data_IF_632356027375
#
_entry.id   IF_632356027375
#
_cell.length_a   1.000
_cell.length_b   1.000
_cell.length_c   1.000
_cell.angle_alpha   90.00
_cell.angle_beta   90.00
_cell.angle_gamma   90.00
#
_symmetry.space_group_name_H-M   'P 1'
#
loop_
_entity.id
_entity.type
_entity.pdbx_description
1 polymer ?
#
# COMPACT_ATOMS: atom_id res chain seq x y z
N UNK A 1 -7.83 22.54 -6.49
CA UNK A 1 -7.90 21.38 -7.32
C UNK A 1 -9.83 21.66 -7.42
N UNK A 2 -10.31 21.70 -8.67
CA UNK A 2 -11.63 21.42 -9.12
C UNK A 2 -11.83 20.90 -10.02
N UNK A 3 -12.62 19.95 -9.94
CA UNK A 3 -12.74 18.97 -11.74
C UNK A 3 -13.79 18.48 -11.05
N UNK A 4 -15.15 19.01 -12.79
CA UNK A 4 -16.62 18.71 -12.13
C UNK A 4 -17.06 17.30 -12.44
N UNK A 5 -15.85 16.02 -13.15
CA UNK A 5 -16.29 14.87 -13.18
C UNK A 5 -15.81 14.03 -12.26
N UNK A 6 -14.93 14.48 -11.67
CA UNK A 6 -14.53 13.18 -10.96
C UNK A 6 -15.26 12.38 -9.76
N UNK A 7 -15.21 10.95 -9.27
CA UNK A 7 -15.54 10.17 -9.20
C UNK A 7 -15.11 9.79 -7.65
N UNK A 8 -14.18 10.81 -6.99
CA UNK A 8 -13.34 10.39 -5.96
C UNK A 8 -13.60 9.30 -5.11
N UNK A 9 -13.27 8.05 -4.67
CA UNK A 9 -13.39 7.35 -3.79
C UNK A 9 -11.79 7.19 -2.80
N UNK A 10 -11.06 6.81 -3.28
CA UNK A 10 -9.39 6.63 -2.86
C UNK A 10 -9.11 7.63 -3.23
N UNK A 11 -7.86 8.53 -1.80
CA UNK A 11 -6.85 9.30 -2.15
C UNK A 11 -5.46 8.70 -1.19
N UNK A 12 -4.49 9.38 -1.74
CA UNK A 12 -3.56 9.13 -1.22
C UNK A 12 -2.64 9.85 -1.62
N UNK A 13 -1.59 10.46 -0.43
CA UNK A 13 -0.55 11.31 -0.66
C UNK A 13 0.82 10.75 -0.61
N UNK A 14 2.06 10.80 -1.51
CA UNK A 14 3.05 10.63 -1.62
C UNK A 14 3.65 11.27 -2.24
N UNK A 15 5.03 11.15 -2.32
CA UNK A 15 5.98 12.22 -3.48
C UNK A 15 6.72 10.96 -4.22
N UNK A 16 6.22 10.90 -5.36
CA UNK A 16 5.64 8.90 -6.22
C UNK A 16 7.37 9.55 -7.28
N UNK A 17 7.42 11.10 -7.70
CA UNK A 17 8.69 10.97 -8.69
C UNK A 17 9.84 11.80 -7.40
N UNK A 18 10.31 11.52 -6.45
CA UNK A 18 11.40 11.69 -5.73
C UNK A 18 11.77 13.36 -5.80
N UNK A 19 10.76 14.22 -6.15
CA UNK A 19 10.81 15.43 -5.99
C UNK A 19 11.49 16.17 -4.86
N UNK A 20 10.68 15.86 -3.60
CA UNK A 20 10.36 16.22 -2.66
C UNK A 20 9.52 17.13 -2.16
N UNK A 21 8.53 17.12 -2.73
CA UNK A 21 7.22 17.42 -2.54
C UNK A 21 6.16 16.39 -2.68
N UNK A 22 5.15 16.68 -2.19
CA UNK A 22 3.96 15.74 -2.31
C UNK A 22 3.20 15.71 -3.29
N UNK A 23 2.72 14.24 -3.60
CA UNK A 23 1.79 14.41 -5.19
C UNK A 23 0.56 13.89 -4.36
N UNK A 24 -0.73 14.01 -5.30
CA UNK A 24 -2.22 13.42 -4.90
C UNK A 24 -2.44 12.60 -5.81
N UNK A 25 -2.62 10.99 -5.54
CA UNK A 25 -3.26 10.19 -6.65
C UNK A 25 -5.16 10.35 -5.47
N UNK A 26 -5.98 10.30 -7.10
CA UNK A 26 -7.31 9.69 -6.46
C UNK A 26 -7.54 9.20 -7.11
N UNK A 27 -8.15 7.96 -6.85
CA UNK A 27 -9.00 6.74 -7.44
C UNK A 27 -10.49 7.28 -7.93
N UNK A 28 -11.15 7.06 -8.90
CA UNK A 28 -12.33 7.46 -9.40
C UNK A 28 -13.30 6.44 -9.84
N UNK A 29 -14.28 6.23 -9.43
CA UNK A 29 -15.04 5.13 -10.16
C UNK A 29 -15.99 5.44 -11.29
N UNK A 30 -14.98 4.49 -12.03
CA UNK A 30 -15.56 4.51 -13.13
C UNK A 30 -15.36 5.60 -14.19
N UNK A 31 -14.65 6.51 -14.16
CA UNK A 31 -13.89 7.96 -14.63
C UNK A 31 -12.57 7.78 -14.72
N UNK A 32 -11.74 8.65 -15.08
CA UNK A 32 -9.94 7.91 -15.40
C UNK A 32 -9.67 8.53 -14.05
N UNK A 33 -8.42 7.99 -13.64
CA UNK A 33 -8.25 7.96 -12.09
C UNK A 33 -7.54 9.61 -11.92
N UNK A 34 -6.81 10.25 -11.32
CA UNK A 34 -6.07 11.54 -11.23
C UNK A 34 -5.10 11.72 -10.34
N UNK A 35 -3.72 11.95 -11.27
CA UNK A 35 -2.93 12.04 -10.72
C UNK A 35 -2.27 13.61 -10.58
N UNK A 36 -2.55 14.40 -9.34
CA UNK A 36 -2.31 15.65 -8.99
C UNK A 36 -0.85 15.67 -9.05
N UNK A 37 0.19 15.72 -9.34
CA UNK A 37 1.32 16.56 -9.53
C UNK A 37 1.65 17.82 -9.33
N UNK A 38 2.51 17.91 -8.15
CA UNK A 38 2.44 19.18 -7.16
C UNK A 38 3.57 19.57 -8.45
N UNK A 39 3.51 20.84 -8.17
CA UNK A 39 4.56 21.92 -9.21
C UNK A 39 4.67 22.97 -7.97
N UNK A 40 5.49 23.03 -6.82
CA UNK A 40 5.58 23.45 -6.07
C UNK A 40 4.66 25.00 -6.09
N UNK A 41 4.60 25.70 -4.80
CA UNK A 41 3.95 27.00 -4.31
C UNK A 41 1.98 26.89 -4.35
N UNK A 42 1.98 25.52 -4.19
CA UNK A 42 0.69 24.77 -3.87
C UNK A 42 -0.40 25.08 -5.06
N UNK A 43 0.37 24.80 -6.15
CA UNK A 43 0.02 24.72 -7.42
C UNK A 43 0.08 22.91 -7.70
N UNK A 44 -1.02 22.44 -8.79
CA UNK A 44 -0.92 20.81 -9.10
C UNK A 44 -2.14 20.97 -10.02
N UNK A 45 -0.80 20.06 -11.12
CA UNK A 45 -1.14 19.78 -12.40
C UNK A 45 -2.06 18.33 -12.31
N UNK A 46 -2.66 17.86 -13.20
CA UNK A 46 -3.30 16.72 -13.37
C UNK A 46 -2.17 15.96 -14.22
N UNK A 47 -1.51 15.34 -13.95
CA UNK A 47 -0.60 14.15 -15.07
C UNK A 47 -1.05 12.94 -15.36
N UNK A 48 -2.38 12.42 -14.73
CA UNK A 48 -2.54 10.84 -14.54
C UNK A 48 -2.60 10.32 -15.99
N UNK A 49 -3.18 10.84 -17.03
CA UNK A 49 -2.92 10.63 -18.53
C UNK A 49 -1.55 10.15 -19.02
N UNK A 50 -0.90 11.25 -18.90
CA UNK A 50 0.67 11.57 -19.49
C UNK A 50 1.17 10.12 -18.74
N UNK A 51 1.09 10.24 -17.07
CA UNK A 51 2.11 8.84 -16.43
C UNK A 51 1.29 7.70 -16.50
N UNK A 52 0.29 7.64 -17.36
CA UNK A 52 0.04 6.04 -17.53
C UNK A 52 -1.05 5.45 -16.46
N UNK A 53 -1.44 6.36 -15.49
CA UNK A 53 -2.56 6.16 -14.50
C UNK A 53 -3.95 6.53 -13.97
N UNK A 54 -4.21 6.68 -15.57
CA UNK A 54 -5.86 7.41 -15.77
C UNK A 54 -6.74 6.24 -15.68
N UNK A 55 -6.28 5.22 -16.46
CA UNK A 55 -6.56 4.07 -17.35
C UNK A 55 -6.12 2.54 -17.07
N UNK A 56 -6.73 1.26 -17.10
CA UNK A 56 -6.14 0.18 -17.06
C UNK A 56 -5.08 0.17 -18.29
N UNK A 57 -4.35 -1.17 -18.78
CA UNK A 57 -3.50 -1.39 -20.11
C UNK A 57 -4.44 -1.19 -21.09
N UNK A 58 -5.25 -1.45 -21.15
CA UNK A 58 -5.92 -1.00 -22.55
C UNK A 58 -6.70 0.12 -22.84
N UNK A 59 -6.82 0.75 -21.67
CA UNK A 59 -7.33 2.54 -22.10
C UNK A 59 -8.26 2.45 -21.62
N UNK A 60 -8.88 2.00 -20.79
CA UNK A 60 -10.50 1.59 -20.19
C UNK A 60 -10.11 2.59 -18.78
N UNK A 61 -11.33 3.04 -18.18
CA UNK A 61 -11.72 3.48 -17.15
C UNK A 61 -12.27 2.40 -16.15
N UNK A 62 -11.81 2.39 -14.97
CA UNK A 62 -12.40 1.36 -13.92
C UNK A 62 -12.78 2.12 -13.01
N UNK A 63 -13.59 1.48 -12.17
CA UNK A 63 -14.03 1.76 -10.59
C UNK A 63 -13.17 1.80 -9.64
N UNK A 64 -12.17 2.78 -9.58
CA UNK A 64 -11.38 2.63 -8.32
C UNK A 64 -11.97 3.17 -6.54
N UNK A 65 -11.70 2.04 -6.05
CA UNK A 65 -11.88 2.01 -4.73
C UNK A 65 -10.75 2.35 -3.90
N UNK A 66 -10.05 1.68 -3.30
CA UNK A 66 -8.97 1.80 -2.21
C UNK A 66 -7.66 1.72 -3.35
N UNK A 67 -6.71 2.56 -2.17
CA UNK A 67 -5.51 2.88 -3.18
C UNK A 67 -4.49 2.19 -2.03
N UNK A 68 -3.33 1.81 -2.97
CA UNK A 68 -2.28 2.29 -2.18
C UNK A 68 -0.80 2.31 -2.60
N UNK A 69 -0.04 2.55 -2.33
CA UNK A 69 1.54 3.24 -2.68
C UNK A 69 2.20 2.20 -2.29
N UNK A 70 3.72 1.63 -3.03
CA UNK A 70 4.70 0.54 -1.87
C UNK A 70 5.76 0.26 -3.31
N UNK A 71 6.75 0.34 -2.88
CA UNK A 71 8.06 -0.14 -3.69
C UNK A 71 7.99 -1.88 -3.32
N UNK A 72 7.06 -2.67 -4.41
CA UNK A 72 6.96 -4.02 -4.28
C UNK A 72 7.98 -4.88 -4.77
N UNK A 73 9.44 -4.03 -5.89
CA UNK A 73 9.82 -5.11 -6.64
C UNK A 73 11.10 -4.35 -5.92
N UNK A 74 11.20 -3.74 -4.51
CA UNK A 74 12.31 -3.61 -4.40
C UNK A 74 13.11 -2.57 -4.96
N UNK A 75 12.88 -1.47 -5.92
CA UNK A 75 13.78 -1.26 -7.17
C UNK A 75 13.84 0.54 -6.68
N UNK A 76 13.35 0.81 -5.17
CA UNK A 76 13.39 2.04 -4.76
C UNK A 76 12.89 3.44 -4.90
N UNK A 77 12.04 2.92 -6.33
CA UNK A 77 10.79 3.93 -6.51
C UNK A 77 9.22 3.17 -6.05
N UNK A 78 8.38 3.83 -5.77
CA UNK A 78 6.91 3.65 -5.36
C UNK A 78 5.89 3.29 -6.73
N UNK A 79 5.64 2.05 -6.30
CA UNK A 79 4.31 1.53 -7.34
C UNK A 79 2.72 1.76 -6.48
N UNK A 80 2.03 1.76 -7.44
CA UNK A 80 0.57 2.06 -7.39
C UNK A 80 -0.61 0.76 -7.60
N UNK A 81 -1.14 0.42 -6.48
CA UNK A 81 -2.47 -0.42 -6.36
C UNK A 81 -3.28 -0.02 -6.17
N UNK A 82 -4.27 -0.51 -7.03
CA UNK A 82 -5.58 0.47 -7.39
C UNK A 82 -6.68 -1.42 -7.02
N UNK A 83 -7.62 -0.82 -5.92
CA UNK A 83 -8.67 -2.10 -6.29
C UNK A 83 -9.81 -1.30 -7.09
N UNK A 84 -10.74 -2.20 -8.11
CA UNK A 84 -11.94 -1.97 -8.71
C UNK A 84 -13.16 -3.36 -8.59
N UNK A 85 -13.87 -2.67 -9.15
CA UNK A 85 -15.20 -3.21 -9.43
C UNK A 85 -15.24 -4.65 -9.96
N UNK A 86 -15.81 -5.63 -9.69
CA UNK A 86 -15.97 -6.99 -10.27
C UNK A 86 -15.89 -6.77 -11.89
N UNK A 87 -15.30 -7.73 -12.55
CA UNK A 87 -14.77 -7.35 -13.83
C UNK A 87 -13.68 -6.75 -14.89
N UNK A 88 -13.56 -5.65 -13.31
CA UNK A 88 -12.63 -5.15 -13.73
C UNK A 88 -11.29 -5.75 -12.53
N UNK A 89 -9.81 -5.70 -13.10
CA UNK A 89 -8.92 -6.18 -12.61
C UNK A 89 -8.79 -5.24 -11.36
N UNK A 90 -8.06 -5.68 -9.95
CA UNK A 90 -7.49 -4.74 -9.32
C UNK A 90 -5.78 -4.60 -9.90
N UNK A 91 -5.84 -3.08 -10.51
CA UNK A 91 -4.54 -2.56 -10.97
C UNK A 91 -3.64 -2.78 -10.39
N UNK A 92 -2.28 -3.14 -11.04
CA UNK A 92 -0.82 -2.84 -10.21
C UNK A 92 -0.17 -2.29 -11.47
N UNK A 93 0.10 -0.82 -11.39
CA UNK A 93 0.97 0.12 -12.07
C UNK A 93 2.35 0.14 -11.15
N UNK A 94 3.23 -0.52 -12.23
CA UNK A 94 4.70 -0.41 -11.49
C UNK A 94 4.95 0.98 -12.45
N UNK A 95 5.93 1.46 -11.66
CA UNK A 95 6.66 3.32 -12.23
C UNK A 95 7.71 2.56 -12.75
N UNK A 96 8.28 3.54 -13.65
CA UNK A 96 9.12 2.98 -14.88
C UNK A 96 10.48 4.48 -14.48
N UNK A 97 9.98 5.03 -13.71
CA UNK A 97 10.86 6.30 -13.19
C UNK A 97 9.80 7.24 -13.41
N UNK A 98 9.79 7.62 -15.48
CA UNK A 98 8.88 8.69 -15.55
C UNK A 98 7.75 8.49 -16.26
N UNK A 99 7.19 7.44 -16.26
CA UNK A 99 5.61 7.19 -16.35
C UNK A 99 5.33 5.80 -15.82
N UNK A 100 3.97 5.03 -15.53
CA UNK A 100 3.96 4.22 -14.70
C UNK A 100 3.08 2.85 -15.87
N UNK A 101 3.35 1.66 -15.85
CA UNK A 101 2.71 1.30 -16.85
C UNK A 101 1.74 -0.38 -15.87
N UNK A 102 1.10 -0.93 -16.38
CA UNK A 102 -0.10 -1.66 -15.70
C UNK A 102 0.34 -2.84 -16.46
N UNK A 103 1.09 -3.88 -14.94
CA UNK A 103 1.94 -5.14 -15.00
C UNK A 103 1.20 -6.00 -14.16
N UNK A 104 -0.82 -5.91 -14.19
CA UNK A 104 -1.46 -6.63 -13.80
C UNK A 104 -1.20 -7.92 -13.99
N UNK A 105 -1.72 -7.90 -15.36
CA UNK A 105 -1.18 -9.84 -15.67
C UNK A 105 -0.22 -10.34 -15.69
N UNK A 106 0.21 -9.43 -15.95
CA UNK A 106 2.27 -9.77 -15.60
C UNK A 106 2.58 -10.85 -14.05
N UNK A 107 2.06 -9.60 -13.33
CA UNK A 107 2.29 -9.44 -12.12
C UNK A 107 1.10 -10.87 -11.48
N UNK A 108 0.18 -11.55 -12.25
CA UNK A 108 -0.27 -12.97 -11.49
C UNK A 108 -1.77 -12.26 -10.81
N UNK A 109 -2.08 -10.89 -11.01
CA UNK A 109 -2.96 -10.34 -10.04
C UNK A 109 -4.45 -10.38 -10.96
N UNK A 110 -4.27 -10.31 -12.32
CA UNK A 110 -5.55 -10.11 -12.92
C UNK A 110 -6.80 -11.16 -12.97
N UNK A 111 -6.54 -12.32 -13.26
CA UNK A 111 -7.36 -13.60 -12.81
C UNK A 111 -7.90 -13.79 -11.55
N UNK A 112 -6.96 -13.86 -10.93
CA UNK A 112 -7.75 -13.43 -9.16
C UNK A 112 -7.93 -12.77 -8.82
N UNK A 113 -7.96 -11.31 -9.05
CA UNK A 113 -8.90 -10.01 -8.69
C UNK A 113 -10.12 -9.83 -9.42
N UNK A 114 -10.37 -10.16 -10.84
CA UNK A 114 -11.54 -10.49 -11.81
C UNK A 114 -13.13 -10.35 -11.30
N UNK A 115 -13.21 -11.10 -10.44
CA UNK A 115 -15.04 -11.60 -9.82
C UNK A 115 -15.09 -11.00 -8.51
N UNK A 116 -13.85 -10.17 -8.11
CA UNK A 116 -14.16 -9.44 -6.64
C UNK A 116 -14.00 -8.38 -6.42
N UNK A 117 -15.16 -7.61 -5.96
CA UNK A 117 -14.97 -6.18 -5.99
C UNK A 117 -14.50 -5.86 -4.55
N UNK A 118 -13.39 -5.21 -5.36
CA UNK A 118 -12.36 -4.60 -4.14
C UNK A 118 -12.29 -3.05 -3.03
N UNK A 119 -12.08 -2.95 -1.89
CA UNK A 119 -12.02 -1.93 -1.36
C UNK A 119 -11.08 -1.58 -0.84
N UNK A 120 -11.09 -2.57 0.81
CA UNK A 120 -9.42 -1.63 1.40
C UNK A 120 -8.02 -2.65 1.20
N UNK A 121 -7.26 -1.83 0.73
CA UNK A 121 -5.88 -2.59 0.16
C UNK A 121 -4.88 -1.78 1.21
N UNK A 122 -3.95 -3.06 1.05
CA UNK A 122 -2.42 -2.15 1.67
C UNK A 122 -1.61 -2.63 0.91
N UNK A 123 0.10 -2.35 0.54
CA UNK A 123 1.10 -3.13 0.22
C UNK A 123 1.79 -3.44 1.84
N UNK A 124 1.90 -4.73 2.10
CA UNK A 124 2.05 -5.18 3.30
C UNK A 124 3.63 -6.54 3.28
N UNK A 125 4.03 -6.83 4.64
CA UNK A 125 5.04 -7.26 4.39
C UNK A 125 4.39 -8.66 5.46
N UNK A 126 3.87 -9.45 5.44
CA UNK A 126 3.09 -10.31 6.25
C UNK A 126 3.84 -11.72 7.01
N UNK A 127 4.75 -11.89 6.07
CA UNK A 127 5.77 -12.76 6.64
C UNK A 127 7.02 -12.49 6.80
N UNK A 128 7.51 -11.35 6.68
CA UNK A 128 8.78 -10.65 7.03
C UNK A 128 9.94 -10.44 6.53
N UNK A 129 9.17 -10.91 4.74
CA UNK A 129 10.81 -11.96 3.92
C UNK A 129 11.53 -10.85 3.13
N UNK A 130 10.92 -9.64 3.13
CA UNK A 130 11.65 -8.54 2.58
C UNK A 130 10.51 -8.14 1.10
N UNK A 131 9.88 -9.13 0.67
CA UNK A 131 8.92 -8.75 -0.29
C UNK A 131 7.59 -7.75 0.19
N UNK A 132 7.02 -7.12 -0.60
CA UNK A 132 5.57 -6.05 -0.28
C UNK A 132 4.39 -7.66 -0.57
N UNK A 133 3.29 -8.11 -0.04
CA UNK A 133 2.35 -8.51 0.02
C UNK A 133 1.18 -7.74 -0.52
N UNK A 134 0.40 -8.24 -0.84
CA UNK A 134 -1.01 -7.34 -0.87
C UNK A 134 -2.47 -8.17 -0.57
N UNK A 135 -3.04 -7.77 0.30
CA UNK A 135 -3.93 -7.66 0.82
C UNK A 135 -5.51 -6.84 0.25
N UNK A 136 -6.40 -7.31 0.42
CA UNK A 136 -7.65 -6.85 -0.09
C UNK A 136 -8.52 -7.48 0.53
N UNK A 137 -9.89 -6.29 1.19
CA UNK A 137 -11.07 -6.24 1.59
C UNK A 137 -12.01 -6.38 0.38
N UNK A 138 -12.96 -7.15 0.18
CA UNK A 138 -14.00 -7.93 -0.55
C UNK A 138 -15.51 -7.42 -0.24
N UNK A 139 -16.33 -7.17 -0.58
CA UNK A 139 -17.52 -7.33 -0.75
C UNK A 139 -18.26 -6.59 -1.40
N UNK A 140 -19.29 -6.79 -2.37
CA UNK A 140 -19.95 -6.35 -3.86
C UNK A 140 -21.26 -5.52 -2.89
N UNK A 141 -21.36 -4.24 -3.38
CA UNK A 141 -22.69 -3.15 -3.26
C UNK A 141 -23.98 -3.62 -3.33
N UNK A 142 -24.04 -4.64 -4.72
CA UNK A 142 -25.48 -5.03 -5.21
C UNK A 142 -25.69 -6.06 -4.42
N UNK A 143 -26.91 -6.41 -3.52
CA UNK A 143 -27.32 -7.31 -2.81
C UNK A 143 -27.75 -8.23 -3.90
N UNK A 144 -28.21 -8.60 -4.64
CA UNK A 144 -28.70 -9.11 -5.48
C UNK A 144 -28.06 -9.70 -6.64
N UNK A 145 -26.40 -9.44 -6.74
CA UNK A 145 -25.72 -9.62 -7.46
C UNK A 145 -25.52 -11.21 -8.46
N UNK A 146 -25.76 -11.85 -7.81
CA UNK A 146 -25.78 -13.14 -7.91
C UNK A 146 -27.41 -13.73 -8.99
N UNK A 147 -27.91 -12.87 -8.98
CA UNK A 147 -29.30 -13.01 -10.14
C UNK A 147 -29.01 -12.50 -11.48
N UNK A 148 -27.89 -11.43 -11.67
CA UNK A 148 -27.56 -10.78 -12.65
C UNK A 148 -25.96 -11.08 -13.28
N UNK A 149 -25.02 -11.53 -12.44
CA UNK A 149 -23.74 -12.17 -12.92
C UNK A 149 -23.63 -13.83 -11.94
N UNK A 150 -23.34 -14.73 -13.02
CA UNK A 150 -23.03 -15.66 -12.23
C UNK A 150 -21.69 -15.69 -11.18
N UNK A 151 -21.18 -16.53 -10.67
CA UNK A 151 -19.97 -16.51 -9.72
C UNK A 151 -19.71 -15.60 -9.07
N UNK A 152 -20.42 -14.27 -9.04
CA UNK A 152 -20.15 -13.34 -7.99
C UNK A 152 -21.22 -13.36 -7.11
N UNK A 153 -20.83 -12.73 -5.60
CA UNK A 153 -21.57 -12.98 -5.07
C UNK A 153 -21.43 -11.52 -4.02
N UNK A 154 -22.76 -11.31 -3.26
CA UNK A 154 -22.73 -10.21 -2.69
C UNK A 154 -21.60 -10.00 -1.28
N UNK A 155 -21.57 -11.37 -0.48
CA UNK A 155 -20.91 -11.20 0.64
C UNK A 155 -19.56 -11.86 -0.41
N UNK A 156 -18.21 -11.59 -0.01
CA UNK A 156 -17.32 -12.00 -0.78
C UNK A 156 -15.65 -12.53 0.03
N UNK A 157 -15.27 -13.56 -0.45
CA UNK A 157 -14.01 -13.54 0.65
C UNK A 157 -12.72 -12.63 0.56
N UNK A 158 -11.80 -12.45 1.55
CA UNK A 158 -10.93 -11.57 1.39
C UNK A 158 -9.72 -11.73 0.36
N UNK A 159 -8.68 -11.16 0.02
CA UNK A 159 -7.66 -11.76 -0.65
C UNK A 159 -6.09 -11.81 -0.21
N UNK A 160 -5.46 -12.41 -0.25
CA UNK A 160 -4.13 -12.03 0.47
C UNK A 160 -3.41 -13.06 -0.58
N UNK A 161 -2.34 -11.96 -1.36
CA UNK A 161 -1.25 -12.04 -2.35
C UNK A 161 -0.07 -11.78 -1.94
N UNK A 162 0.84 -13.26 -1.97
CA UNK A 162 1.95 -13.50 -1.69
C UNK A 162 2.84 -13.02 -2.18
N UNK A 163 4.02 -12.04 -2.77
CA UNK A 163 5.08 -12.17 -3.37
C UNK A 163 5.83 -12.97 -3.58
N UNK A 164 6.10 -13.30 -4.59
CA UNK A 164 6.94 -14.60 -4.55
C UNK A 164 8.11 -14.02 -4.96
N UNK A 165 8.86 -13.13 -4.66
CA UNK A 165 9.76 -12.00 -5.00
C UNK A 165 9.96 -11.57 -6.42
N UNK A 166 10.78 -10.37 -6.70
CA UNK A 166 10.68 -9.73 -8.11
C UNK A 166 9.60 -9.44 -8.64
N UNK A 167 8.37 -9.17 -7.84
CA UNK A 167 7.36 -8.59 -8.12
C UNK A 167 5.82 -9.86 -9.30
N UNK A 168 6.31 -10.71 -8.80
CA UNK A 168 5.08 -11.49 -8.71
C UNK A 168 3.87 -12.07 -7.86
N UNK A 169 2.95 -12.10 -7.55
CA UNK A 169 2.13 -12.51 -6.70
C UNK A 169 1.31 -14.04 -7.12
N UNK A 170 1.34 -14.68 -5.43
CA UNK A 170 0.33 -16.15 -5.90
C UNK A 170 -0.88 -15.40 -4.51
N UNK A 171 -1.68 -15.85 -5.45
CA UNK A 171 -3.16 -15.71 -4.26
C UNK A 171 -3.06 -16.48 -3.17
N UNK A 172 -2.96 -16.51 -1.65
CA UNK A 172 -2.54 -17.51 -0.59
C UNK A 172 -3.43 -17.53 0.29
N UNK A 173 -4.89 -16.62 -0.31
CA UNK A 173 -5.87 -16.52 1.12
C UNK A 173 -6.47 -18.32 1.33
N UNK A 174 -6.51 -18.97 0.69
CA UNK A 174 -6.89 -20.44 0.74
C UNK A 174 -6.34 -20.98 1.72
N UNK A 175 -5.10 -20.89 2.20
CA UNK A 175 -4.30 -21.37 3.00
C UNK A 175 -3.65 -20.38 4.46
N UNK A 176 -4.27 -18.85 4.16
CA UNK A 176 -3.41 -18.02 5.27
C UNK A 176 -4.90 -17.78 6.51
N UNK A 177 -5.53 -18.69 6.77
CA UNK A 177 -6.03 -19.09 7.83
C UNK A 177 -7.64 -19.15 7.53
N UNK A 178 -8.57 -19.37 8.60
CA UNK A 178 -9.80 -18.99 8.47
C UNK A 178 -10.49 -17.99 8.20
N UNK A 179 -9.97 -16.77 8.87
CA UNK A 179 -10.49 -15.52 7.99
C UNK A 179 -10.88 -15.53 6.49
N UNK A 180 -9.90 -15.70 5.92
CA UNK A 180 -10.01 -15.24 4.48
C UNK A 180 -10.61 -16.81 3.38
N UNK A 181 -11.27 -17.21 4.45
CA UNK A 181 -12.54 -18.72 3.62
C UNK A 181 -13.98 -18.19 3.87
N UNK A 182 -14.11 -16.86 5.15
CA UNK A 182 -15.44 -16.62 5.42
C UNK A 182 -15.54 -14.69 4.21
N UNK A 183 -16.46 -14.92 3.93
CA UNK A 183 -17.64 -14.18 3.04
C UNK A 183 -17.80 -13.21 3.89
N UNK A 184 -17.85 -11.81 3.50
CA UNK A 184 -18.20 -10.48 4.36
C UNK A 184 -18.72 -9.26 3.38
N UNK A 185 -18.75 -8.94 3.94
CA UNK A 185 -19.18 -7.28 2.65
C UNK A 185 -18.17 -6.25 3.61
N UNK A 186 -17.18 -6.25 3.22
CA UNK A 186 -15.40 -5.56 3.79
C UNK A 186 -15.62 -4.59 3.06
N UNK A 187 -14.95 -3.35 3.64
CA UNK A 187 -14.48 -2.04 3.01
C UNK A 187 -13.37 -1.45 3.63
N UNK A 188 -13.27 -0.32 4.30
CA UNK A 188 -11.53 0.07 5.18
C UNK A 188 -11.30 -1.38 5.85
N UNK A 189 -9.79 -1.14 5.48
CA UNK A 189 -8.55 -2.48 6.18
C UNK A 189 -7.65 -1.42 7.00
N UNK A 190 -7.75 -1.60 8.11
CA UNK A 190 -5.95 -0.66 8.62
C UNK A 190 -4.89 -1.85 8.88
N UNK A 191 -3.84 -1.69 9.10
CA UNK A 191 -2.96 -2.17 8.89
C UNK A 191 -1.87 -2.17 10.33
N UNK A 192 -1.48 -2.88 10.91
CA UNK A 192 -0.30 -2.81 12.13
C UNK A 192 -0.30 -3.69 12.93
N UNK A 193 1.27 -3.41 13.47
CA UNK A 193 1.75 -4.76 14.87
C UNK A 193 0.85 -4.24 15.76
N UNK A 194 -0.22 -4.32 16.04
CA UNK A 194 -1.10 -4.16 16.98
C UNK A 194 -1.13 -4.52 18.83
N UNK A 195 0.18 -5.65 18.92
CA UNK A 195 0.61 -5.85 20.16
C UNK A 195 1.95 -6.13 20.36
N UNK A 196 2.49 -5.00 19.40
CA UNK A 196 3.90 -5.26 19.63
C UNK A 196 5.13 -6.15 19.71
N UNK A 197 4.31 -7.27 18.65
CA UNK A 197 5.37 -8.78 18.50
C UNK A 197 6.15 -8.67 16.95
N UNK A 198 6.00 -8.11 16.25
CA UNK A 198 6.69 -7.83 15.15
C UNK A 198 6.00 -8.41 14.02
N UNK A 199 4.71 -8.68 13.63
CA UNK A 199 4.29 -8.94 12.46
C UNK A 199 2.74 -7.93 12.24
N UNK A 200 2.54 -7.97 10.99
CA UNK A 200 1.09 -6.87 10.42
C UNK A 200 0.23 -7.59 11.05
N UNK A 201 -0.56 -6.81 11.50
CA UNK A 201 -2.10 -7.51 12.34
C UNK A 201 -3.04 -6.31 10.97
N UNK A 202 -4.37 -6.78 10.95
CA UNK A 202 -5.04 -6.24 10.09
C UNK A 202 -6.47 -6.07 10.80
N UNK A 203 -7.09 -4.39 10.91
CA UNK A 203 -8.15 -4.61 11.42
C UNK A 203 -9.21 -4.12 10.11
N UNK A 204 -10.50 -4.72 9.91
CA UNK A 204 -11.35 -4.88 8.67
C UNK A 204 -12.70 -4.34 9.52
N UNK A 205 -13.09 -3.35 8.77
CA UNK A 205 -14.68 -2.90 8.81
C UNK A 205 -15.41 -3.53 7.87
N UNK A 206 -16.60 -3.89 8.22
CA UNK A 206 -17.83 -4.75 7.88
C UNK A 206 -19.13 -3.56 7.55
N UNK A 207 -19.75 -3.64 6.23
CA UNK A 207 -21.01 -3.43 6.15
C UNK A 207 -22.07 -3.35 7.04
N UNK A 208 -22.58 -3.31 7.92
CA UNK A 208 -23.94 -3.65 8.76
C UNK A 208 -23.52 -4.63 9.58
N UNK A 209 -22.05 -5.48 10.14
CA UNK A 209 -21.78 -6.35 10.76
C UNK A 209 -20.37 -5.51 12.15
N UNK A 210 -19.51 -6.27 12.47
CA UNK A 210 -18.78 -5.84 13.07
C UNK A 210 -17.43 -5.49 12.72
N UNK A 211 -16.86 -4.69 13.21
CA UNK A 211 -15.37 -4.59 12.91
C UNK A 211 -14.13 -6.30 13.50
N UNK A 212 -13.33 -6.30 12.39
CA UNK A 212 -12.69 -7.51 12.67
C UNK A 212 -11.47 -7.05 13.05
N UNK A 213 -10.64 -8.13 14.26
CA UNK A 213 -8.86 -7.58 14.43
C UNK A 213 -8.59 -8.94 13.84
N UNK A 214 -7.06 -8.93 12.89
CA UNK A 214 -7.01 -10.20 12.42
C UNK A 214 -5.85 -10.34 13.02
N UNK A 215 -5.55 -11.37 13.50
CA UNK A 215 -3.92 -11.36 14.48
C UNK A 215 -2.97 -12.75 13.18
N UNK A 216 -1.82 -12.21 13.13
CA UNK A 216 -0.83 -12.90 12.50
C UNK A 216 0.02 -13.75 12.94
N UNK A 217 -0.26 -14.16 14.19
CA UNK A 217 0.51 -14.79 15.21
C UNK A 217 0.27 -16.18 14.98
N UNK A 218 0.55 -16.74 14.52
CA UNK A 218 1.10 -18.42 13.56
C UNK A 218 1.81 -18.34 11.92
N UNK A 219 1.88 -17.14 11.46
CA UNK A 219 2.42 -17.06 10.22
C UNK A 219 3.90 -16.50 10.17
N UNK A 220 4.38 -15.90 11.05
CA UNK A 220 5.55 -15.43 11.11
C UNK A 220 6.97 -15.15 11.83
N UNK A 221 7.63 -15.55 11.87
CA UNK A 221 8.85 -15.59 12.42
C UNK A 221 9.84 -14.78 12.26
N UNK A 222 10.19 -14.49 11.23
CA UNK A 222 11.85 -13.86 10.63
C UNK A 222 11.83 -12.45 11.35
N UNK A 223 13.18 -12.13 10.79
CA UNK A 223 13.14 -11.06 11.30
C UNK A 223 12.71 -9.71 11.17
N UNK A 224 12.12 -8.54 11.78
CA UNK A 224 11.77 -7.00 11.40
C UNK A 224 12.31 -6.29 11.81
N UNK A 225 12.20 -4.82 11.30
CA UNK A 225 12.98 -3.89 12.11
C UNK A 225 11.79 -2.65 11.88
N UNK A 226 11.04 -2.11 12.99
CA UNK A 226 10.20 -1.18 12.71
C UNK A 226 10.77 0.30 13.29
N UNK A 227 10.42 1.16 12.24
CA UNK A 227 10.90 2.63 12.52
C UNK A 227 9.93 3.83 12.30
N UNK A 228 10.05 4.26 13.34
CA UNK A 228 9.26 5.89 13.58
C UNK A 228 9.96 6.87 13.65
N UNK A 229 10.11 7.75 12.55
CA UNK A 229 10.44 9.02 12.56
C UNK A 229 9.23 10.21 12.90
N UNK A 230 10.31 10.93 14.08
CA UNK A 230 9.23 12.04 14.53
C UNK A 230 10.29 13.34 14.07
N UNK A 231 9.21 14.30 13.51
CA UNK A 231 9.98 15.62 13.23
C UNK A 231 10.05 16.59 14.21
N UNK A 232 11.15 17.14 13.97
CA UNK A 232 11.51 18.22 14.86
C UNK A 232 11.35 19.89 14.07
N UNK A 233 11.54 19.54 12.91
CA UNK A 233 12.12 20.97 11.98
C UNK A 233 10.60 20.18 10.13
N UNK A 234 10.51 19.09 10.34
CA UNK A 234 9.49 18.91 9.46
C UNK A 234 8.02 18.32 10.32
N UNK A 235 6.81 18.27 9.95
CA UNK A 235 6.03 17.92 10.66
C UNK A 235 5.93 17.01 11.71
N UNK A 236 5.52 16.67 12.98
CA UNK A 236 5.63 16.34 14.31
C UNK A 236 5.49 14.66 13.86
N UNK A 237 4.48 14.04 12.70
CA UNK A 237 4.07 12.87 12.56
C UNK A 237 5.11 12.31 11.31
N UNK A 238 6.45 12.83 10.90
CA UNK A 238 6.86 12.61 10.19
C UNK A 238 6.60 12.38 8.97
N UNK A 239 5.27 12.33 8.26
CA UNK A 239 4.42 12.76 7.40
C UNK A 239 5.60 13.24 6.44
N UNK A 240 5.80 11.97 4.67
CA UNK A 240 6.87 12.45 3.63
C UNK A 240 7.90 12.21 3.40
N UNK A 241 8.69 11.50 5.42
CA UNK A 241 9.75 11.38 5.34
C UNK A 241 10.45 9.53 4.82
N UNK A 242 10.91 9.66 3.85
CA UNK A 242 11.21 8.49 2.90
C UNK A 242 12.48 7.47 3.91
N UNK A 243 11.95 6.29 4.29
CA UNK A 243 12.73 5.60 5.38
C UNK A 243 13.65 4.44 4.18
N UNK A 244 15.17 4.23 4.00
CA UNK A 244 15.51 3.38 3.41
C UNK A 244 16.15 2.31 4.60
N UNK A 245 16.18 1.28 4.35
CA UNK A 245 17.05 0.43 5.33
C UNK A 245 17.70 -0.70 4.50
N UNK A 246 18.87 -1.27 4.55
CA UNK A 246 19.90 -1.89 4.18
C UNK A 246 19.86 -2.96 4.89
N UNK A 247 19.76 -4.53 4.94
CA UNK A 247 20.19 -5.22 5.89
C UNK A 247 21.05 -6.21 4.50
N UNK A 248 22.04 -6.73 5.29
CA UNK A 248 22.58 -7.98 4.48
C UNK A 248 22.69 -8.01 2.64
N UNK A 249 22.71 -7.05 2.28
CA UNK A 249 22.33 -7.14 0.77
C UNK A 249 20.65 -6.79 0.51
N UNK A 250 19.83 -7.17 1.20
CA UNK A 250 18.35 -5.94 1.09
C UNK A 250 18.50 -4.67 1.77
N UNK A 251 17.77 -4.33 0.33
CA UNK A 251 17.30 -2.81 0.11
C UNK A 251 16.27 -2.62 0.26
N UNK A 252 15.05 -1.99 1.02
CA UNK A 252 14.13 -1.59 1.09
C UNK A 252 13.20 0.07 1.16
N UNK A 253 12.45 0.66 0.50
CA UNK A 253 11.92 1.93 1.01
C UNK A 253 10.66 2.16 1.52
N UNK A 254 10.47 3.08 2.34
CA UNK A 254 8.63 3.40 2.61
C UNK A 254 8.99 4.77 3.35
N UNK A 255 7.77 4.98 2.99
CA UNK A 255 7.62 6.69 2.97
C UNK A 255 6.49 6.82 4.57
N UNK A 256 6.46 7.59 5.30
CA UNK A 256 6.09 7.53 5.96
C UNK A 256 4.17 8.38 5.45
N UNK A 257 3.22 8.08 6.03
CA UNK A 257 1.80 8.46 4.94
C UNK A 257 0.59 8.74 5.81
N UNK A 258 -0.53 9.36 5.50
CA UNK A 258 -0.75 9.71 6.73
C UNK A 258 -2.40 9.48 6.79
N UNK A 259 -2.52 8.76 4.90
CA UNK A 259 -3.64 7.34 4.63
C UNK A 259 -3.45 6.45 3.44
N UNK A 260 -4.30 5.99 3.52
CA UNK A 260 -4.11 4.06 2.00
C UNK A 260 -5.35 3.82 2.63
N UNK A 261 -5.25 2.89 1.74
CA UNK A 261 -6.44 2.12 1.79
C UNK A 261 -7.86 2.55 1.15
N UNK A 262 -8.89 2.24 2.04
CA UNK A 262 -10.25 2.60 1.85
C UNK A 262 -10.79 3.33 2.77
N UNK A 263 -10.96 4.59 2.35
CA UNK A 263 -11.80 5.50 4.10
C UNK A 263 -11.11 5.32 5.04
N UNK A 264 -9.60 5.07 5.11
CA UNK A 264 -9.00 4.50 6.49
C UNK A 264 -7.41 4.63 6.57
N UNK A 265 -6.75 4.73 7.47
CA UNK A 265 -5.32 4.83 8.06
C UNK A 265 -4.55 4.09 8.89
N UNK A 266 -3.20 3.49 8.36
CA UNK A 266 -2.35 2.72 8.73
C UNK A 266 -2.05 3.10 10.54
N UNK A 267 -1.20 1.68 11.02
CA UNK A 267 -0.33 2.81 12.01
C UNK A 267 0.99 3.59 11.10
N UNK A 268 1.28 4.79 11.68
CA UNK A 268 2.30 5.43 11.05
C UNK A 268 4.08 4.67 11.33
N UNK A 269 4.06 3.46 11.87
CA UNK A 269 5.24 3.11 11.91
C UNK A 269 5.63 2.47 10.29
N UNK A 270 6.81 2.35 10.42
CA UNK A 270 7.00 1.91 8.91
C UNK A 270 7.78 -0.01 9.43
N UNK A 271 7.34 -0.39 8.99
CA UNK A 271 7.24 -1.99 9.22
C UNK A 271 8.38 -2.51 7.81
N UNK A 272 9.53 -3.01 8.33
CA UNK A 272 10.16 -3.88 6.99
C UNK A 272 10.66 -5.26 7.32
N UNK A 273 10.13 -6.59 6.50
CA UNK A 273 10.53 -7.71 7.22
C UNK A 273 11.60 -7.68 6.51
N UNK A 274 13.06 -8.46 7.11
CA UNK A 274 14.57 -8.72 7.11
C UNK A 274 14.54 -10.14 6.51
N UNK A 275 13.65 -10.93 6.89
CA UNK A 275 14.09 -12.83 6.51
C UNK A 275 14.64 -13.08 7.69
N UNK A 276 15.63 -13.78 7.31
CA UNK A 276 16.12 -15.02 8.02
C UNK A 276 17.93 -13.75 8.62
N UNK A 277 17.81 -12.43 8.12
CA UNK A 277 19.00 -11.63 8.24
C UNK A 277 19.21 -10.85 9.43
N UNK A 278 20.40 -10.76 10.48
CA UNK A 278 20.58 -10.49 11.64
C UNK A 278 20.80 -9.17 12.60
N UNK A 279 21.14 -8.24 10.85
CA UNK A 279 21.97 -7.09 11.08
C UNK A 279 21.31 -6.23 9.78
N UNK A 280 20.78 -4.97 10.69
CA UNK A 280 20.73 -3.94 9.55
C UNK A 280 21.89 -3.19 9.48
N UNK A 281 22.36 -2.88 8.43
CA UNK A 281 23.61 -2.17 7.98
C UNK A 281 23.87 -0.56 7.62
N UNK A 282 22.52 0.09 7.24
CA UNK A 282 21.96 0.94 7.55
C UNK A 282 20.40 1.62 7.34
N UNK A 283 19.88 2.49 8.33
CA UNK A 283 18.72 3.40 8.08
C UNK A 283 19.07 4.52 8.02
N UNK A 284 18.85 4.94 6.69
CA UNK A 284 18.69 6.26 6.38
C UNK A 284 17.55 6.65 6.11
N UNK A 285 16.75 8.33 6.72
CA UNK A 285 15.88 8.83 6.87
C UNK A 285 16.20 10.04 6.19
N UNK A 286 15.32 10.13 4.89
CA UNK A 286 15.13 11.39 4.42
C UNK A 286 14.14 11.98 4.78
N UNK A 287 14.18 13.63 5.43
CA UNK A 287 13.19 14.38 6.05
C UNK A 287 12.50 15.40 4.64
N UNK A 288 11.21 15.64 5.14
CA UNK A 288 10.67 17.00 4.17
C UNK A 288 11.49 18.06 4.23
N UNK A 289 12.16 18.40 5.19
CA UNK A 289 13.06 19.06 5.83
C UNK A 289 13.97 19.67 4.20
N UNK A 290 14.47 18.30 3.80
CA UNK A 290 15.79 17.81 3.08
C UNK A 290 16.69 17.87 3.72
N UNK A 291 16.61 17.58 5.06
CA UNK A 291 18.04 16.58 6.02
C UNK A 291 18.04 15.07 5.36
N UNK A 292 18.94 14.97 5.55
CA UNK A 292 19.52 13.27 5.39
C UNK A 292 20.22 12.62 6.79
N UNK A 293 19.51 11.91 7.07
CA UNK A 293 20.02 10.88 8.44
C UNK A 293 20.61 9.88 8.76
N UNK A 294 21.59 8.94 9.10
CA UNK A 294 22.40 8.04 8.59
C UNK A 294 22.09 7.12 9.92
N UNK A 295 22.02 5.84 10.53
CA UNK A 295 21.95 5.40 11.27
C UNK A 295 22.65 3.97 10.89
N UNK A 296 23.84 4.10 11.97
CA UNK A 296 24.40 2.36 11.07
C UNK A 296 24.15 0.96 12.60
N UNK A 297 24.69 -0.07 11.94
CA UNK A 297 24.19 -0.70 13.02
C UNK A 297 23.36 -1.03 14.04
N UNK A 298 22.15 -1.28 13.59
CA UNK A 298 21.12 -1.34 14.13
C UNK A 298 20.49 -2.46 14.66
N UNK A 299 20.02 -2.62 15.35
CA UNK A 299 19.62 -4.17 16.44
C UNK A 299 18.13 -3.96 14.73
N UNK A 300 18.03 -5.94 15.02
CA UNK A 300 16.94 -6.46 14.42
C UNK A 300 15.85 -6.29 15.67
N UNK A 301 14.15 -6.84 15.02
CA UNK A 301 13.19 -6.86 16.15
C UNK A 301 13.45 -6.25 16.88
N UNK A 302 13.43 -5.24 16.30
CA UNK A 302 12.93 -3.65 17.32
C UNK A 302 12.61 -2.34 16.58
N UNK A 303 11.84 -1.87 17.78
CA UNK A 303 10.58 -0.31 17.37
C UNK A 303 12.34 0.30 17.73
N UNK A 304 12.47 1.17 16.20
CA UNK A 304 13.84 2.33 16.10
C UNK A 304 12.61 3.17 16.30
N UNK A 305 12.74 4.52 17.15
CA UNK A 305 12.43 5.64 17.03
C UNK A 305 13.27 6.87 16.78
N UNK A 306 13.27 7.54 15.62
CA UNK A 306 14.80 8.08 15.33
C UNK A 306 13.95 9.90 15.17
N UNK A 307 13.81 10.50 16.12
CA UNK A 307 14.20 12.05 16.06
C UNK A 307 15.08 12.72 15.00
N UNK A 308 13.85 13.46 14.37
CA UNK A 308 14.81 14.62 13.30
C UNK A 308 15.38 15.67 14.00
N UNK A 309 17.63 15.70 13.68
CA UNK A 309 18.23 16.46 14.00
C UNK A 309 18.97 17.37 13.01
N UNK A 310 18.76 18.51 13.18
CA UNK A 310 20.00 19.04 12.74
C UNK A 310 21.18 18.45 13.63
N UNK A 311 21.96 18.08 12.54
CA UNK A 311 23.86 17.77 13.08
C UNK A 311 24.33 18.61 13.59
N UNK A 312 24.73 18.64 14.70
CA UNK A 312 25.25 19.55 15.88
C UNK A 312 26.79 19.22 14.83
N UNK A 313 27.31 20.16 14.51
CA UNK A 313 28.99 20.06 13.87
C UNK A 313 29.97 20.27 15.62
#
# INVERSE_FOLDING_TARGET
>A
INVASGKGLGVIALDYDSDGDQDLFVANDGTPNFLYQNLGNGKFGNAALAKGVALNGIGESEAGMGVDFGDYDNDGDFDLFVTNFSYETNTLYRNEGVFFKDVTAAAGLADPSHRFLGFGTNFLDYDNDGDLDLYVANGHVLDKIALFQSGVEYMQEHQLFRNDGGGSYTETSSISGEWFLHKQISRGAAFGDYDEDGDVDILVNNCGGEAKLVRNDDGNRENWLMVRPVGTQSNRDGIGAKVRVVAEGLEQVRQVRSGSSYLTASDPRLHFGLGARTKVDLVEVRWPSGLVQRLEKVPVNAVLIIEEKVDSQ
#
